data_IF_250531093404
#
_entry.id   IF_250531093404
#
_cell.length_a   1.000
_cell.length_b   1.000
_cell.length_c   1.000
_cell.angle_alpha   90.00
_cell.angle_beta   90.00
_cell.angle_gamma   90.00
#
_symmetry.space_group_name_H-M   'P 1'
#
loop_
_entity.id
_entity.type
_entity.pdbx_description
1 polymer ?
#
# COMPACT_ATOMS: atom_id res chain seq x y z
N UNK A 1 -9.50 0.59 -15.75
CA UNK A 1 -9.03 0.81 -16.85
C UNK A 1 -7.51 0.45 -17.07
N UNK A 2 -6.53 -0.18 -17.79
CA UNK A 2 -5.27 -0.42 -17.48
C UNK A 2 -4.51 1.57 -18.54
N UNK A 3 -3.53 1.66 -17.24
CA UNK A 3 -2.66 2.91 -17.84
C UNK A 3 -1.62 2.39 -18.73
N UNK A 4 -1.73 2.93 -19.36
CA UNK A 4 -0.14 2.63 -20.24
C UNK A 4 0.84 4.06 -20.62
N UNK A 5 2.46 3.69 -20.62
CA UNK A 5 3.73 4.72 -20.47
C UNK A 5 4.28 4.12 -21.64
N UNK A 6 4.37 5.15 -22.31
CA UNK A 6 5.76 4.69 -23.26
C UNK A 6 7.71 5.29 -22.78
N UNK A 7 7.77 3.66 -22.40
CA UNK A 7 9.66 4.19 -21.73
C UNK A 7 10.40 5.74 -22.29
N UNK A 8 10.32 5.35 -23.85
CA UNK A 8 11.51 6.15 -24.92
C UNK A 8 10.99 7.30 -25.04
N UNK A 9 9.50 7.90 -25.24
CA UNK A 9 9.14 9.04 -25.90
C UNK A 9 8.58 10.00 -24.79
N UNK A 10 7.91 9.51 -23.71
CA UNK A 10 7.11 10.08 -22.64
C UNK A 10 5.69 10.88 -23.15
N UNK A 11 4.98 10.29 -24.41
CA UNK A 11 4.17 11.06 -25.14
C UNK A 11 3.28 10.53 -24.25
N UNK A 12 2.83 10.89 -22.63
CA UNK A 12 1.96 11.00 -21.51
C UNK A 12 1.22 9.53 -21.69
N UNK A 13 0.36 9.21 -20.84
CA UNK A 13 -0.52 8.37 -20.44
C UNK A 13 -1.55 7.59 -21.67
N UNK A 14 -1.00 6.81 -22.32
CA UNK A 14 -2.52 6.09 -23.06
C UNK A 14 -3.68 4.99 -22.49
N UNK A 15 -4.53 5.44 -22.45
CA UNK A 15 -5.76 4.53 -22.08
C UNK A 15 -6.23 3.61 -22.81
N UNK A 16 -5.87 2.53 -23.05
CA UNK A 16 -6.04 1.56 -23.63
C UNK A 16 -7.36 0.87 -23.52
N UNK A 17 -8.19 1.29 -24.38
CA UNK A 17 -9.72 0.90 -23.29
C UNK A 17 -10.19 -0.83 -23.89
N UNK A 18 -9.50 -2.00 -24.81
CA UNK A 18 -9.60 -3.43 -24.80
C UNK A 18 -7.88 -3.45 -25.49
N UNK A 19 -7.31 -4.01 -24.98
CA UNK A 19 -5.91 -4.76 -25.42
C UNK A 19 -6.02 -6.13 -25.72
N UNK A 20 -5.90 -6.72 -26.69
CA UNK A 20 -6.07 -8.21 -26.66
C UNK A 20 -5.36 -8.94 -25.80
N UNK A 21 -5.65 -10.02 -25.44
CA UNK A 21 -4.99 -10.49 -24.35
C UNK A 21 -4.07 -11.17 -24.68
N UNK A 22 -3.20 -10.74 -23.86
CA UNK A 22 -1.10 -11.33 -24.34
C UNK A 22 -1.21 -9.94 -25.19
N UNK A 23 -1.81 -9.24 -25.48
CA UNK A 23 -1.15 -8.38 -26.53
C UNK A 23 -0.72 -7.23 -25.47
N UNK A 24 0.93 -6.94 -26.41
CA UNK A 24 1.36 -5.63 -25.72
C UNK A 24 1.00 -4.38 -26.80
N UNK A 25 0.52 -3.20 -26.03
CA UNK A 25 0.41 -2.20 -26.91
C UNK A 25 1.27 -1.77 -27.06
N UNK A 26 1.38 -0.59 -28.39
CA UNK A 26 2.94 -0.63 -28.80
C UNK A 26 2.98 1.39 -28.91
N UNK A 27 3.53 2.22 -28.74
CA UNK A 27 3.94 3.11 -28.91
C UNK A 27 3.71 3.99 -30.66
N UNK A 28 2.51 5.09 -30.61
CA UNK A 28 2.31 5.47 -32.49
C UNK A 28 3.34 6.00 -32.43
N UNK A 29 4.19 7.05 -31.75
CA UNK A 29 5.15 7.27 -32.27
C UNK A 29 6.75 6.63 -32.60
N UNK A 30 7.56 5.99 -31.56
CA UNK A 30 8.86 5.74 -31.64
C UNK A 30 8.25 4.09 -31.32
N UNK A 31 7.22 3.50 -31.49
CA UNK A 31 7.10 1.73 -31.89
C UNK A 31 7.56 1.32 -30.66
N UNK A 32 7.81 1.32 -29.37
CA UNK A 32 8.48 0.81 -28.39
C UNK A 32 7.29 -0.10 -27.50
N UNK A 33 7.30 -1.36 -26.88
CA UNK A 33 6.32 -1.70 -26.16
C UNK A 33 5.90 -0.11 -25.07
N UNK A 34 4.62 -0.68 -24.87
CA UNK A 34 4.01 -0.11 -23.93
C UNK A 34 3.97 -0.23 -22.75
N UNK A 35 4.36 0.58 -21.14
CA UNK A 35 4.55 -0.90 -19.71
C UNK A 35 3.03 -0.43 -19.26
N UNK A 36 2.66 -0.85 -18.40
CA UNK A 36 1.62 -0.64 -17.92
C UNK A 36 1.68 -0.15 -16.99
N UNK A 37 1.40 0.73 -16.67
CA UNK A 37 1.27 1.82 -15.07
C UNK A 37 0.59 1.31 -14.24
N UNK A 38 0.79 1.04 -12.54
CA UNK A 38 0.05 0.58 -11.82
C UNK A 38 -1.07 1.89 -11.06
N UNK A 39 -2.07 1.76 -11.09
CA UNK A 39 -3.00 2.66 -10.86
C UNK A 39 -2.74 3.73 -9.55
N UNK A 40 -2.31 3.31 -8.72
CA UNK A 40 -1.61 3.83 -7.20
C UNK A 40 -0.25 2.91 -7.01
N UNK A 41 0.36 3.92 -6.57
CA UNK A 41 2.25 3.49 -6.12
C UNK A 41 1.45 2.73 -4.77
N UNK A 42 2.40 1.53 -4.57
CA UNK A 42 2.15 1.05 -3.17
C UNK A 42 2.42 1.94 -2.11
N UNK A 43 3.05 3.22 -2.40
CA UNK A 43 4.07 3.66 -0.78
C UNK A 43 3.32 4.30 0.13
N UNK A 44 1.79 4.56 -0.44
CA UNK A 44 0.99 5.45 0.58
C UNK A 44 0.87 3.99 1.70
N UNK A 45 0.01 2.81 1.05
CA UNK A 45 -0.32 1.91 1.68
C UNK A 45 0.44 0.88 2.22
N UNK A 46 1.86 0.77 1.96
CA UNK A 46 2.96 0.50 2.90
C UNK A 46 3.18 0.96 4.10
N UNK A 47 3.27 2.36 4.07
CA UNK A 47 3.46 3.16 4.55
C UNK A 47 1.64 3.24 6.17
N UNK A 48 0.39 2.94 5.39
CA UNK A 48 -0.35 3.05 6.52
C UNK A 48 -0.31 1.62 7.47
N UNK A 49 0.58 0.59 6.35
CA UNK A 49 0.35 -0.99 7.23
C UNK A 49 1.51 -0.74 8.19
N UNK A 50 2.71 -0.32 8.16
CA UNK A 50 3.79 0.34 8.92
C UNK A 50 3.51 0.89 9.96
N UNK A 51 3.14 2.26 9.59
CA UNK A 51 2.66 3.03 10.83
C UNK A 51 1.66 2.56 11.92
N UNK A 52 0.93 2.14 11.14
CA UNK A 52 -0.45 0.90 11.67
C UNK A 52 -0.29 0.22 12.53
N UNK A 53 0.83 -0.45 11.95
CA UNK A 53 0.97 -2.04 13.21
C UNK A 53 2.17 -1.84 14.02
N UNK A 54 2.84 -0.45 13.72
CA UNK A 54 3.73 -0.28 15.18
C UNK A 54 2.83 0.96 16.14
N UNK A 55 2.13 1.53 15.69
CA UNK A 55 1.22 2.05 16.56
C UNK A 55 0.17 1.03 17.36
N UNK A 56 -0.26 -0.12 16.66
CA UNK A 56 -0.94 -1.23 17.35
C UNK A 56 -0.39 -1.81 18.24
N UNK A 57 0.81 -2.50 17.48
CA UNK A 57 1.86 -3.06 18.54
C UNK A 57 2.63 -2.27 19.89
N UNK A 58 2.59 -0.73 19.68
CA UNK A 58 2.70 -0.19 21.17
C UNK A 58 1.77 -0.12 21.82
N UNK A 59 0.51 -0.06 21.64
CA UNK A 59 -0.96 0.06 22.16
C UNK A 59 -1.18 -0.78 23.26
N UNK A 60 0.12 -2.24 22.90
CA UNK A 60 -0.86 -3.64 23.77
C UNK A 60 0.64 -3.85 24.10
N UNK A 61 0.11 -3.12 25.77
CA UNK A 61 1.69 -3.70 26.39
C UNK A 61 1.81 -4.96 26.89
N UNK A 62 0.43 -5.51 27.47
CA UNK A 62 0.43 -7.34 27.27
C UNK A 62 1.89 -8.54 26.19
N UNK A 63 1.20 -7.73 25.16
CA UNK A 63 1.99 -8.43 24.28
C UNK A 63 3.80 -8.46 24.22
N UNK A 64 4.17 -7.59 25.26
CA UNK A 64 5.64 -7.29 25.27
C UNK A 64 6.04 -7.73 27.07
N UNK A 65 5.04 -8.28 27.71
CA UNK A 65 5.29 -8.75 29.13
C UNK A 65 4.63 -9.61 29.76
N UNK A 66 4.72 -10.89 29.56
CA UNK A 66 3.63 -12.14 29.56
C UNK A 66 3.74 -12.30 30.86
N UNK A 67 3.96 -11.27 31.83
CA UNK A 67 4.49 -11.29 33.25
C UNK A 67 3.71 -9.93 34.09
N UNK A 68 3.21 -9.56 33.80
CA UNK A 68 2.47 -7.79 34.20
C UNK A 68 1.35 -8.61 35.22
N UNK A 69 1.07 -8.51 36.29
CA UNK A 69 0.50 -8.65 36.95
C UNK A 69 -0.82 -7.69 36.77
N UNK A 70 -2.22 -8.04 36.64
CA UNK A 70 -3.50 -7.22 37.13
C UNK A 70 -3.36 -6.68 38.28
N UNK A 71 -3.22 -5.29 37.90
CA UNK A 71 -2.97 -4.64 39.24
C UNK A 71 -4.57 -4.38 39.76
N UNK A 72 -5.05 -4.99 40.62
CA UNK A 72 -6.63 -4.95 41.38
C UNK A 72 -6.62 -3.41 41.82
N UNK A 73 -7.74 -2.72 41.22
CA UNK A 73 -7.93 -1.55 41.67
C UNK A 73 -8.14 -1.04 43.17
N UNK A 74 -7.04 0.17 43.30
CA UNK A 74 -7.38 0.28 44.56
C UNK A 74 -8.65 1.00 45.17
N UNK A 75 -9.46 0.34 45.95
CA UNK A 75 -10.41 0.21 46.82
C UNK A 75 -10.21 0.98 47.97
N UNK A 76 -9.43 1.76 48.09
CA UNK A 76 -9.72 3.04 49.42
C UNK A 76 -10.98 3.11 49.57
N UNK A 77 -11.44 2.59 50.65
CA UNK A 77 -12.82 3.39 51.14
C UNK A 77 -12.89 3.06 52.24
N UNK A 78 -12.14 3.46 53.43
CA UNK A 78 -12.67 3.31 55.17
C UNK A 78 -14.10 3.48 55.13
N UNK A 79 -14.17 2.46 56.45
CA UNK A 79 -15.12 2.54 57.51
C UNK A 79 -15.00 1.69 58.75
#
# INVERSE_FOLDING_TARGET
MPRYRCPSCCCGAALVLHPPKGATPICSRCRTPLERQPLVRPLPLLILLSVGSVLVLSSVPMLFNPSAPVQPEHKDRSA
#
